data_IF_364514946226
#
_entry.id   IF_364514946226
#
_cell.length_a   1.000
_cell.length_b   1.000
_cell.length_c   1.000
_cell.angle_alpha   90.00
_cell.angle_beta   90.00
_cell.angle_gamma   90.00
#
_symmetry.space_group_name_H-M   'P 1'
#
loop_
_entity.id
_entity.type
_entity.pdbx_description
1 polymer ?
#
# COMPACT_ATOMS: atom_id res chain seq x y z
N UNK A 1 18.26 6.91 -10.04
CA UNK A 1 17.01 6.20 -9.63
C UNK A 1 16.85 8.29 -9.46
N UNK A 2 15.73 8.18 -10.30
CA UNK A 2 15.15 9.19 -10.30
C UNK A 2 14.12 10.12 -8.67
N UNK A 3 14.38 11.38 -7.91
CA UNK A 3 14.02 10.81 -6.79
C UNK A 3 12.43 11.98 -7.44
N UNK A 4 11.62 11.03 -6.39
CA UNK A 4 9.58 11.46 -6.82
C UNK A 4 9.93 12.35 -5.69
N UNK A 5 9.79 13.68 -6.12
CA UNK A 5 9.58 15.14 -5.07
C UNK A 5 7.77 15.14 -4.95
N UNK A 6 6.90 14.58 -4.40
CA UNK A 6 5.80 15.23 -4.31
C UNK A 6 5.46 16.41 -3.17
N UNK A 7 4.51 17.41 -3.97
CA UNK A 7 4.20 18.37 -3.36
C UNK A 7 3.15 18.16 -1.87
N UNK A 8 3.27 18.74 -0.85
CA UNK A 8 2.14 18.67 0.31
C UNK A 8 0.82 17.85 0.17
N UNK A 9 0.63 18.27 -1.07
CA UNK A 9 -1.14 18.01 -1.62
C UNK A 9 -1.04 16.34 -2.35
N UNK A 10 0.17 16.19 -3.07
CA UNK A 10 0.29 14.79 -3.24
C UNK A 10 0.80 13.69 -2.52
N UNK A 11 1.47 14.36 -1.62
CA UNK A 11 1.32 13.49 -0.64
C UNK A 11 0.45 13.04 0.54
N UNK A 12 -0.41 13.67 0.51
CA UNK A 12 -1.60 13.75 1.39
C UNK A 12 -2.84 13.22 0.68
N UNK A 13 -2.99 13.46 -0.82
CA UNK A 13 -3.47 12.37 -1.68
C UNK A 13 -3.04 11.28 -1.90
N UNK A 14 -2.15 10.34 -1.51
CA UNK A 14 -1.47 9.50 -2.22
C UNK A 14 -1.67 8.63 -1.25
N UNK A 15 -1.44 9.32 0.14
CA UNK A 15 -1.88 9.03 1.80
C UNK A 15 -3.12 8.43 1.70
N UNK A 16 -4.21 9.46 1.51
CA UNK A 16 -5.31 9.00 1.55
C UNK A 16 -5.81 7.46 0.69
N UNK A 17 -5.07 7.50 -1.05
CA UNK A 17 -5.46 6.59 -1.78
C UNK A 17 -4.76 5.22 -0.53
N UNK A 18 -3.92 5.10 -0.13
CA UNK A 18 -3.04 3.63 0.45
C UNK A 18 -4.23 3.79 1.59
N UNK A 19 -4.35 4.46 2.58
CA UNK A 19 -4.97 4.00 3.34
C UNK A 19 -6.23 3.21 3.20
N UNK A 20 -7.31 4.21 1.94
CA UNK A 20 -8.46 3.40 1.67
C UNK A 20 -8.37 2.13 1.20
N UNK A 21 -7.05 1.93 0.44
CA UNK A 21 -7.31 0.60 -0.39
C UNK A 21 -6.85 -0.50 0.64
N UNK A 22 -5.58 -0.35 1.51
CA UNK A 22 -4.82 -0.89 2.65
C UNK A 22 -5.98 -2.52 3.23
N UNK A 23 -7.53 -1.56 3.85
CA UNK A 23 -8.48 -2.97 4.28
C UNK A 23 -8.94 -3.65 2.88
N UNK A 24 -9.30 -3.43 1.57
CA UNK A 24 -10.12 -3.95 0.76
C UNK A 24 -8.68 -4.85 0.24
N UNK A 25 -7.43 -4.73 0.54
CA UNK A 25 -6.19 -5.65 0.04
C UNK A 25 -6.28 -6.73 1.27
N UNK A 26 -6.51 -6.26 2.40
CA UNK A 26 -6.52 -7.09 3.61
C UNK A 26 -7.34 -8.33 3.81
N UNK A 27 -8.86 -7.81 3.35
CA UNK A 27 -10.18 -8.16 2.81
C UNK A 27 -9.99 -9.69 2.05
N UNK A 28 -9.05 -9.07 1.05
CA UNK A 28 -8.79 -10.16 -0.63
C UNK A 28 -7.81 -10.63 0.04
N UNK A 29 -7.13 -10.48 0.85
CA UNK A 29 -6.09 -11.59 1.35
C UNK A 29 -6.71 -12.55 2.43
N UNK A 30 -7.57 -12.40 3.25
CA UNK A 30 -7.99 -13.37 4.26
C UNK A 30 -8.81 -14.63 3.33
N UNK A 31 -9.12 -13.63 2.51
CA UNK A 31 -10.03 -14.94 1.76
C UNK A 31 -9.30 -15.44 0.29
N UNK A 32 -8.08 -15.30 0.18
CA UNK A 32 -7.55 -15.81 -0.83
C UNK A 32 -6.38 -17.35 -0.29
N UNK A 33 -7.05 -18.54 -1.16
CA UNK A 33 -6.47 -19.49 -0.61
C UNK A 33 -5.24 -20.35 -1.26
N UNK A 34 -4.75 -19.65 -2.47
CA UNK A 34 -4.08 -19.83 -3.82
C UNK A 34 -2.79 -19.27 -3.06
N UNK A 35 -2.01 -20.13 -3.03
CA UNK A 35 -0.48 -19.77 -2.34
C UNK A 35 0.08 -18.70 -3.04
N UNK A 36 0.55 -18.78 -4.04
CA UNK A 36 0.71 -17.81 -5.10
C UNK A 36 0.24 -16.60 -4.97
N UNK A 37 -0.74 -16.24 -4.86
CA UNK A 37 -2.02 -15.11 -5.05
C UNK A 37 -1.68 -14.90 -3.58
N UNK A 38 -1.81 -15.28 -2.86
CA UNK A 38 -1.74 -15.10 -1.42
C UNK A 38 -0.41 -14.25 -1.41
N UNK A 39 0.68 -14.72 -1.90
CA UNK A 39 2.23 -14.34 -1.57
C UNK A 39 2.29 -12.61 -2.55
N UNK A 40 1.65 -12.52 -3.37
CA UNK A 40 2.09 -11.79 -4.14
C UNK A 40 0.67 -10.43 -3.36
N UNK A 41 -0.33 -11.09 -2.72
CA UNK A 41 -0.96 -10.15 -2.04
C UNK A 41 -0.23 -9.25 -0.68
N UNK A 42 0.69 -10.28 -0.33
CA UNK A 42 1.32 -9.90 1.32
C UNK A 42 2.41 -8.71 0.88
N UNK A 43 3.09 -9.45 -0.50
CA UNK A 43 3.92 -8.73 -1.05
C UNK A 43 4.05 -6.92 -0.93
N UNK A 44 2.47 -7.19 -1.30
CA UNK A 44 1.89 -5.41 -1.93
C UNK A 44 1.04 -4.53 -0.55
N UNK A 45 0.79 -5.76 0.24
CA UNK A 45 0.47 -5.25 1.06
C UNK A 45 1.49 -4.29 2.16
N UNK A 46 2.52 -5.43 2.49
CA UNK A 46 4.23 -4.59 3.26
C UNK A 46 4.13 -3.93 2.36
N UNK A 47 4.50 -3.33 1.17
CA UNK A 47 4.63 -2.95 0.26
C UNK A 47 4.00 -1.30 0.38
N UNK A 48 2.54 -0.91 0.46
CA UNK A 48 1.78 0.04 0.72
C UNK A 48 2.22 0.37 2.42
N UNK A 49 1.81 -0.73 3.25
CA UNK A 49 2.07 -0.22 4.98
C UNK A 49 3.74 0.54 4.80
N UNK A 50 4.77 0.08 4.02
CA UNK A 50 6.16 0.91 4.83
C UNK A 50 5.76 1.91 3.95
N UNK A 51 5.17 2.55 2.79
CA UNK A 51 4.72 3.57 2.06
C UNK A 51 4.16 4.52 2.83
N UNK A 52 3.20 4.33 3.40
CA UNK A 52 2.61 4.54 4.45
C UNK A 52 3.53 5.10 5.28
N UNK A 53 4.00 4.11 5.94
CA UNK A 53 5.08 4.71 7.24
C UNK A 53 5.64 5.65 6.74
N UNK A 54 6.40 5.97 5.70
CA UNK A 54 7.73 6.98 4.99
C UNK A 54 6.56 8.29 4.73
N UNK A 55 5.69 8.01 4.30
CA UNK A 55 4.93 9.26 4.21
C UNK A 55 4.46 10.34 5.37
N UNK A 56 4.39 9.11 6.61
CA UNK A 56 3.51 10.21 7.85
C UNK A 56 4.90 10.09 8.66
N UNK A 57 6.16 9.98 8.35
CA UNK A 57 7.42 10.56 9.02
C UNK A 57 7.88 11.82 8.75
#
# INVERSE_FOLDING_TARGET
MSKLNLTPEEEQALLETLERYLPDLEDELAHTEKKDFHKFLKEREAFMQDLIKRLKS
#
